data_IF_332863641519
#
_entry.id   IF_332863641519
#
_cell.length_a   1.000
_cell.length_b   1.000
_cell.length_c   1.000
_cell.angle_alpha   90.00
_cell.angle_beta   90.00
_cell.angle_gamma   90.00
#
_symmetry.space_group_name_H-M   'P 1'
#
loop_
_entity.id
_entity.type
_entity.pdbx_description
1 polymer ?
#
# COMPACT_ATOMS: atom_id res chain seq x y z
N UNK A 1 36.35 -13.19 27.06
CA UNK A 1 35.31 -13.15 27.42
C UNK A 1 34.62 -14.18 27.87
N UNK A 2 33.71 -14.11 28.41
CA UNK A 2 32.37 -14.65 28.99
C UNK A 2 31.96 -15.52 27.55
N UNK A 3 31.51 -16.74 27.35
CA UNK A 3 30.91 -17.59 26.55
C UNK A 3 29.37 -17.06 26.38
N UNK A 4 28.91 -16.61 25.48
CA UNK A 4 27.51 -16.19 25.15
C UNK A 4 26.85 -17.74 24.79
N UNK A 5 25.96 -17.72 25.75
CA UNK A 5 24.83 -18.77 25.42
C UNK A 5 23.46 -18.55 24.52
N UNK A 6 23.15 -18.64 23.25
CA UNK A 6 22.59 -18.42 22.13
C UNK A 6 20.70 -19.14 22.69
N UNK A 7 21.34 -20.21 23.56
CA UNK A 7 20.51 -20.65 23.73
C UNK A 7 19.54 -20.24 25.28
N UNK A 8 19.98 -19.51 25.83
CA UNK A 8 19.43 -19.00 27.26
C UNK A 8 17.89 -18.03 26.12
N UNK A 9 18.03 -17.57 25.16
CA UNK A 9 16.74 -17.30 25.24
C UNK A 9 15.93 -18.09 23.97
N UNK A 10 14.78 -18.14 24.43
CA UNK A 10 13.96 -19.11 23.01
C UNK A 10 13.94 -18.33 21.20
N UNK A 11 14.18 -19.48 20.63
CA UNK A 11 14.08 -18.87 19.15
C UNK A 11 12.60 -18.65 18.89
N UNK A 12 12.45 -17.70 18.57
CA UNK A 12 10.82 -17.43 17.70
C UNK A 12 10.90 -17.13 16.38
N UNK A 13 10.16 -16.99 15.58
CA UNK A 13 10.48 -16.94 13.92
C UNK A 13 10.18 -15.50 13.74
N UNK A 14 10.37 -15.01 12.87
CA UNK A 14 9.99 -13.93 12.40
C UNK A 14 9.34 -13.70 10.79
N UNK A 15 8.38 -12.85 10.89
CA UNK A 15 7.72 -12.90 9.17
C UNK A 15 7.73 -11.33 8.96
N UNK A 16 7.42 -11.35 7.50
CA UNK A 16 7.16 -10.19 6.97
C UNK A 16 5.54 -9.94 6.12
N UNK A 17 5.17 -8.88 6.39
CA UNK A 17 3.54 -8.85 5.90
C UNK A 17 3.21 -7.89 4.96
N UNK A 18 2.80 -7.65 4.00
CA UNK A 18 2.75 -6.45 3.08
C UNK A 18 1.32 -6.09 2.86
N UNK A 19 1.49 -4.72 3.54
CA UNK A 19 -0.18 -3.96 2.71
C UNK A 19 0.25 -3.45 2.03
N UNK A 20 -0.05 -4.01 0.59
CA UNK A 20 -0.20 -3.69 -0.66
C UNK A 20 -1.46 -2.97 -1.39
N UNK A 21 -1.54 -1.77 -1.25
CA UNK A 21 -2.64 -0.70 -1.85
C UNK A 21 -2.11 -0.25 -3.52
N UNK A 22 -3.54 0.11 -4.26
CA UNK A 22 -3.34 0.22 -5.17
C UNK A 22 -5.14 1.10 -5.56
N UNK A 23 -4.96 2.20 -6.76
CA UNK A 23 -6.32 2.40 -7.05
C UNK A 23 -6.82 1.58 -7.93
N UNK A 24 -8.02 1.58 -7.90
CA UNK A 24 -8.06 0.38 -9.47
C UNK A 24 -9.85 1.13 -9.37
N UNK A 25 -10.77 1.07 -10.37
CA UNK A 25 -11.66 1.85 -10.98
C UNK A 25 -12.41 2.78 -9.61
N UNK A 26 -11.66 3.78 -9.58
CA UNK A 26 -11.57 4.87 -8.44
C UNK A 26 -11.74 4.36 -7.28
N UNK A 27 -11.47 3.30 -6.62
CA UNK A 27 -11.48 2.67 -5.08
C UNK A 27 -9.85 2.30 -4.56
N UNK A 28 -9.90 2.72 -3.54
CA UNK A 28 -8.83 2.31 -3.03
C UNK A 28 -9.17 0.99 -3.13
N UNK A 29 -7.62 -0.37 -3.36
CA UNK A 29 -7.66 -1.63 -3.57
C UNK A 29 -6.73 -1.89 -2.37
N UNK A 30 -6.97 -3.19 -1.58
CA UNK A 30 -5.99 -4.46 -0.84
C UNK A 30 -5.78 -5.38 -2.31
N UNK A 31 -4.11 -6.00 -1.77
CA UNK A 31 -3.70 -7.22 -2.31
C UNK A 31 -4.18 -8.22 -0.95
N UNK A 32 -5.25 -9.45 -1.30
CA UNK A 32 -5.40 -10.52 -0.48
C UNK A 32 -4.48 -11.83 -1.44
N UNK A 33 -4.39 -12.86 -0.39
CA UNK A 33 -4.18 -13.79 -0.91
C UNK A 33 -4.81 -15.20 0.28
N UNK A 34 -5.28 -16.05 -0.91
CA UNK A 34 -6.14 -16.95 0.03
C UNK A 34 -5.15 -18.44 0.69
N UNK A 35 -5.52 -18.36 1.71
CA UNK A 35 -4.34 -19.18 2.09
C UNK A 35 -4.77 -20.58 1.87
N UNK A 36 -3.91 -21.87 1.12
CA UNK A 36 -3.98 -22.67 1.01
C UNK A 36 -3.80 -24.19 1.89
N UNK A 37 -3.08 -23.16 3.36
CA UNK A 37 -2.61 -24.43 4.19
C UNK A 37 -3.16 -23.75 5.53
N UNK A 38 -3.27 -24.51 6.72
CA UNK A 38 -3.52 -24.46 8.07
C UNK A 38 -2.39 -23.49 8.64
N UNK A 39 -2.72 -23.25 9.79
CA UNK A 39 -3.25 -22.39 10.28
C UNK A 39 -4.55 -21.80 9.70
N UNK A 40 -5.98 -21.44 9.37
CA UNK A 40 -6.80 -20.49 8.75
C UNK A 40 -6.62 -20.73 7.12
N UNK A 41 -6.85 -22.36 6.95
CA UNK A 41 -7.15 -22.89 5.48
C UNK A 41 -7.86 -22.04 4.77
N UNK A 42 -7.73 -21.37 3.66
CA UNK A 42 -9.37 -20.99 2.63
C UNK A 42 -10.01 -19.48 3.03
N UNK A 43 -9.02 -19.11 4.60
CA UNK A 43 -9.13 -17.50 4.78
C UNK A 43 -8.32 -16.31 4.19
N UNK A 44 -8.43 -15.06 3.94
CA UNK A 44 -7.88 -14.61 3.12
C UNK A 44 -6.65 -14.01 3.99
N UNK A 45 -5.80 -13.54 3.25
CA UNK A 45 -4.01 -12.84 4.20
C UNK A 45 -3.54 -11.69 3.75
N UNK A 46 -2.84 -10.95 4.09
CA UNK A 46 -1.73 -10.19 3.71
C UNK A 46 -0.71 -10.84 2.91
N UNK A 47 -0.15 -11.23 2.10
CA UNK A 47 0.86 -11.46 1.07
C UNK A 47 2.26 -11.40 2.33
N UNK A 48 2.73 -12.47 2.41
CA UNK A 48 3.88 -12.61 3.48
C UNK A 48 4.62 -13.63 3.44
N UNK A 49 5.60 -14.01 4.73
CA UNK A 49 6.04 -15.02 4.35
C UNK A 49 6.69 -14.81 5.58
N UNK A 50 7.76 -16.15 5.84
CA UNK A 50 9.03 -16.00 6.76
C UNK A 50 10.34 -15.46 6.04
N UNK A 51 11.10 -14.90 7.70
CA UNK A 51 12.49 -14.49 7.39
C UNK A 51 13.61 -15.31 6.98
N UNK A 52 14.21 -15.90 5.36
CA UNK A 52 14.83 -16.68 5.52
C UNK A 52 16.23 -16.52 6.50
N UNK A 53 17.17 -17.97 6.76
CA UNK A 53 18.07 -17.32 7.48
C UNK A 53 19.28 -16.41 7.03
N UNK A 54 19.24 -16.57 5.42
CA UNK A 54 20.44 -15.44 4.59
C UNK A 54 19.93 -14.61 4.20
N UNK A 55 18.74 -13.22 4.59
CA UNK A 55 17.78 -12.53 3.91
C UNK A 55 17.82 -11.36 5.22
N UNK A 56 18.15 -10.11 4.49
CA UNK A 56 17.30 -9.18 5.89
C UNK A 56 15.57 -8.82 5.56
N UNK A 57 15.30 -7.86 6.63
CA UNK A 57 13.96 -7.64 6.04
C UNK A 57 13.39 -7.26 5.06
N UNK A 58 14.37 -6.13 4.42
CA UNK A 58 13.63 -5.76 3.09
C UNK A 58 13.78 -6.36 2.43
N UNK A 59 14.85 -7.36 2.11
CA UNK A 59 14.99 -8.71 0.82
C UNK A 59 14.13 -9.64 1.00
N UNK A 60 13.11 -9.93 2.72
CA UNK A 60 12.06 -10.85 2.17
C UNK A 60 10.82 -10.02 2.23
N UNK A 61 10.84 -8.80 2.14
CA UNK A 61 9.78 -8.14 1.69
C UNK A 61 9.73 -7.99 0.64
N UNK A 62 10.77 -7.53 0.15
CA UNK A 62 10.73 -7.52 -1.45
C UNK A 62 10.33 -8.61 -2.27
N UNK A 63 11.03 -10.43 -1.75
CA UNK A 63 10.99 -11.50 -2.04
C UNK A 63 9.24 -11.69 -2.30
N UNK A 64 8.67 -11.60 -1.17
CA UNK A 64 7.60 -11.91 -0.87
C UNK A 64 7.02 -11.05 -1.71
N UNK A 65 7.08 -10.05 -1.70
CA UNK A 65 5.77 -9.25 -2.86
C UNK A 65 5.74 -9.61 -4.42
N UNK A 66 7.33 -9.91 -4.85
CA UNK A 66 7.52 -10.28 -5.94
C UNK A 66 6.58 -11.59 -6.29
N UNK A 67 6.78 -12.07 -5.22
CA UNK A 67 6.43 -13.79 -5.57
C UNK A 67 4.82 -13.86 -5.83
N UNK A 68 3.96 -12.48 -4.78
CA UNK A 68 2.52 -12.64 -5.28
C UNK A 68 2.47 -11.74 -5.99
N UNK A 69 3.39 -10.88 -6.64
CA UNK A 69 2.31 -9.99 -7.27
C UNK A 69 2.90 -10.15 -9.08
N UNK A 70 4.12 -10.75 -8.89
CA UNK A 70 4.53 -10.55 -10.39
C UNK A 70 5.76 -9.91 -10.37
N UNK A 71 6.00 -8.66 -9.11
CA UNK A 71 6.43 -7.83 -9.71
C UNK A 71 7.98 -8.59 -9.34
N UNK A 72 8.29 -8.87 -10.26
CA UNK A 72 9.70 -9.16 -10.08
C UNK A 72 10.72 -7.93 -11.37
N UNK A 73 10.11 -7.60 -11.97
CA UNK A 73 10.64 -6.76 -13.11
C UNK A 73 10.64 -4.97 -12.47
N UNK A 74 11.98 -5.08 -12.46
CA UNK A 74 12.51 -3.56 -12.58
C UNK A 74 13.53 -2.94 -11.14
N UNK A 75 13.62 -3.39 -10.39
CA UNK A 75 14.59 -3.30 -9.11
C UNK A 75 16.29 -4.36 -9.49
N UNK A 76 17.30 -3.96 -9.90
CA UNK A 76 18.53 -4.69 -9.61
C UNK A 76 18.66 -4.80 -7.96
N UNK A 77 19.21 -6.05 -8.05
CA UNK A 77 19.54 -7.27 -6.52
C UNK A 77 20.17 -5.77 -5.98
N UNK A 78 19.78 -5.72 -4.45
CA UNK A 78 20.58 -4.70 -3.77
C UNK A 78 20.21 -3.00 -3.80
N UNK A 79 19.35 -2.44 -4.80
CA UNK A 79 18.87 -1.38 -4.54
C UNK A 79 17.46 -1.54 -2.87
N UNK A 80 18.26 -1.45 -1.88
CA UNK A 80 17.00 -1.22 -0.95
C UNK A 80 15.99 -0.32 -1.19
N UNK A 81 14.64 -1.08 -1.29
CA UNK A 81 13.45 -0.61 -1.30
C UNK A 81 13.21 0.57 0.32
N UNK A 82 13.78 1.99 0.11
CA UNK A 82 13.55 3.36 1.03
C UNK A 82 13.09 4.17 -0.10
N UNK A 83 12.64 5.00 -0.19
CA UNK A 83 11.97 6.69 -0.80
C UNK A 83 11.82 6.35 -2.02
N UNK A 84 11.45 5.84 -2.52
CA UNK A 84 10.68 5.87 -4.13
C UNK A 84 11.50 4.93 -5.14
N UNK A 85 10.69 4.09 -5.93
CA UNK A 85 11.19 3.03 -7.05
C UNK A 85 10.88 4.36 -8.27
N UNK A 86 11.57 3.99 -9.33
CA UNK A 86 11.40 4.74 -10.60
C UNK A 86 10.04 4.51 -11.29
N UNK A 87 9.53 3.42 -10.66
CA UNK A 87 7.43 2.77 -11.06
C UNK A 87 6.39 3.62 -10.20
N UNK A 88 6.82 4.71 -9.36
CA UNK A 88 5.73 5.43 -8.39
C UNK A 88 5.46 4.80 -7.38
N UNK A 89 6.19 3.54 -6.87
CA UNK A 89 5.70 2.17 -5.78
C UNK A 89 6.70 3.35 -4.75
N UNK A 90 5.56 3.65 -3.75
CA UNK A 90 5.90 3.79 -2.36
C UNK A 90 6.26 2.85 -1.50
N UNK A 91 7.51 2.56 -0.64
CA UNK A 91 7.35 1.41 -0.08
C UNK A 91 8.34 2.57 1.62
N UNK A 92 7.73 1.70 2.73
CA UNK A 92 7.99 2.07 3.82
C UNK A 92 7.40 0.74 4.84
N UNK A 93 8.44 0.91 6.00
CA UNK A 93 7.97 -0.08 7.03
C UNK A 93 7.44 0.70 7.78
N UNK A 94 5.84 -0.50 8.20
CA UNK A 94 4.51 -0.02 8.72
C UNK A 94 4.89 0.21 10.39
N UNK A 95 5.36 -1.23 10.84
CA UNK A 95 5.29 -1.33 12.55
C UNK A 95 5.92 -2.59 12.77
N UNK A 96 6.16 -3.35 13.83
CA UNK A 96 6.33 -4.71 14.29
C UNK A 96 5.30 -5.09 15.15
N UNK A 97 4.81 -6.60 14.51
CA UNK A 97 3.38 -6.61 15.77
C UNK A 97 4.17 -8.40 16.41
N UNK A 98 4.24 -8.53 17.49
CA UNK A 98 4.84 -9.58 18.27
C UNK A 98 3.77 -9.91 19.11
N UNK A 99 2.30 -9.79 19.35
CA UNK A 99 1.77 -10.28 20.36
C UNK A 99 1.85 -12.20 20.17
N UNK A 100 1.93 -12.35 21.78
CA UNK A 100 2.62 -13.90 21.80
C UNK A 100 1.72 -14.90 21.42
N UNK A 101 0.43 -14.43 21.06
CA UNK A 101 -0.85 -15.11 20.37
C UNK A 101 -1.15 -15.25 18.79
N UNK A 102 -0.52 -14.03 18.48
CA UNK A 102 -1.01 -13.47 16.90
C UNK A 102 -1.25 -14.62 15.98
N UNK A 103 -0.09 -15.58 16.66
CA UNK A 103 0.53 -16.96 15.19
C UNK A 103 -0.15 -18.15 16.27
N UNK A 104 -0.95 -18.81 15.70
CA UNK A 104 -1.08 -20.13 16.64
C UNK A 104 0.10 -21.53 16.93
N UNK A 105 0.57 -21.36 15.38
CA UNK A 105 1.76 -22.37 15.59
C UNK A 105 3.03 -21.96 16.78
N UNK A 106 3.38 -20.84 16.98
CA UNK A 106 4.98 -20.93 17.24
C UNK A 106 4.59 -19.15 17.90
N UNK A 107 5.90 -18.73 18.47
CA UNK A 107 5.93 -17.23 18.59
C UNK A 107 6.63 -17.13 17.69
N UNK A 108 5.55 -16.01 17.07
CA UNK A 108 6.45 -15.12 15.49
C UNK A 108 6.51 -13.61 15.87
N UNK A 109 6.69 -12.87 15.37
CA UNK A 109 6.83 -11.25 15.53
C UNK A 109 6.81 -10.95 13.78
N UNK A 110 5.88 -10.25 13.50
CA UNK A 110 5.59 -9.62 11.79
C UNK A 110 6.46 -8.04 11.94
N UNK A 111 7.05 -7.90 10.84
CA UNK A 111 7.70 -7.15 10.31
C UNK A 111 6.44 -6.57 8.84
N UNK A 112 5.62 -5.75 9.27
CA UNK A 112 4.81 -5.46 8.16
C UNK A 112 5.52 -3.94 7.36
N UNK A 113 4.75 -4.00 6.31
CA UNK A 113 5.34 -2.62 5.26
C UNK A 113 4.20 -2.29 4.44
N UNK A 114 4.15 -1.73 4.29
CA UNK A 114 3.56 -0.72 3.50
C UNK A 114 3.49 -0.45 2.36
N UNK A 115 3.19 -1.09 0.88
CA UNK A 115 3.26 -0.60 -0.21
C UNK A 115 2.36 0.16 -1.12
N UNK A 116 2.51 1.25 -1.36
CA UNK A 116 1.45 1.99 -2.16
C UNK A 116 2.03 2.37 -3.51
N UNK A 117 0.94 1.71 -4.78
CA UNK A 117 1.65 2.12 -6.33
C UNK A 117 0.59 1.91 -6.99
N UNK A 118 1.15 2.71 -8.26
CA UNK A 118 -0.30 2.28 -9.12
C UNK A 118 -0.14 1.32 -10.15
N UNK A 119 -1.05 1.20 -11.24
CA UNK A 119 -0.65 0.42 -12.44
C UNK A 119 -0.53 -1.38 -12.10
N UNK A 120 -0.45 -1.67 -10.78
CA UNK A 120 -0.01 -3.13 -10.33
C UNK A 120 -0.68 -3.98 -11.08
N UNK A 121 -0.01 -5.03 -11.39
CA UNK A 121 -0.61 -6.09 -12.32
C UNK A 121 -1.68 -7.11 -11.55
N UNK A 122 -2.45 -7.59 -12.87
CA UNK A 122 -3.50 -8.07 -12.03
C UNK A 122 -2.88 -9.53 -10.77
N UNK A 123 -3.57 -9.87 -9.53
CA UNK A 123 -2.51 -10.52 -8.90
C UNK A 123 -2.56 -11.68 -9.43
N UNK A 124 -1.30 -12.89 -9.14
CA UNK A 124 -0.63 -13.83 -9.56
C UNK A 124 -0.86 -14.79 -8.19
N UNK A 125 -1.39 -15.74 -7.89
CA UNK A 125 -1.26 -16.46 -6.69
C UNK A 125 0.01 -17.47 -6.78
N UNK A 126 1.52 -17.03 -5.62
CA UNK A 126 2.01 -17.77 -5.40
C UNK A 126 2.45 -18.56 -4.36
N UNK A 127 3.31 -19.36 -4.59
CA UNK A 127 4.14 -20.65 -3.25
C UNK A 127 2.37 -20.82 -2.80
N UNK A 128 2.43 -21.19 -1.41
CA UNK A 128 1.17 -21.67 -0.30
C UNK A 128 -0.25 -21.43 -0.79
N UNK A 129 -0.33 -19.72 -1.47
CA UNK A 129 -1.20 -19.16 -1.97
C UNK A 129 -2.48 -20.20 -2.82
N UNK A 130 -3.78 -20.33 -2.58
CA UNK A 130 -4.79 -20.62 -3.61
C UNK A 130 -5.38 -19.62 -4.71
N UNK A 131 -5.28 -18.71 -4.46
CA UNK A 131 -5.51 -17.39 -5.32
C UNK A 131 -5.21 -16.16 -4.77
N UNK A 132 -5.30 -15.22 -5.77
CA UNK A 132 -4.75 -13.72 -5.20
C UNK A 132 -5.99 -12.72 -6.02
N UNK A 133 -6.25 -11.74 -5.19
CA UNK A 133 -7.13 -10.75 -5.57
C UNK A 133 -6.66 -9.35 -5.04
N UNK A 134 -7.25 -8.51 -6.15
CA UNK A 134 -7.54 -6.83 -5.40
C UNK A 134 -8.99 -7.13 -5.04
N UNK A 135 -9.20 -6.32 -3.62
CA UNK A 135 -10.53 -6.07 -2.44
C UNK A 135 -10.34 -4.73 -2.37
N UNK A 136 -11.86 -4.03 -2.84
CA UNK A 136 -11.76 -2.81 -2.18
C UNK A 136 -11.83 -2.87 -0.88
N UNK A 137 -11.19 -2.01 -0.46
CA UNK A 137 -10.90 -1.61 1.04
C UNK A 137 -12.35 -1.38 1.96
N UNK A 138 -13.32 -0.52 0.88
CA UNK A 138 -15.21 -0.40 1.56
C UNK A 138 -15.58 -1.74 1.69
N UNK A 139 -15.16 -2.79 0.95
CA UNK A 139 -15.39 -4.07 1.14
C UNK A 139 -14.88 -4.66 2.53
N UNK A 140 -13.51 -4.64 2.64
CA UNK A 140 -12.97 -5.08 4.23
C UNK A 140 -13.58 -4.64 4.95
N UNK A 141 -13.96 -2.95 5.18
CA UNK A 141 -14.15 -2.50 6.59
C UNK A 141 -15.44 -2.35 6.82
N UNK A 142 -16.63 -2.65 5.72
CA UNK A 142 -17.91 -2.50 6.07
C UNK A 142 -18.56 -3.22 7.00
N UNK A 143 -19.94 -3.16 8.01
CA UNK A 143 -21.06 -3.57 8.30
C UNK A 143 -21.26 -4.95 7.83
N UNK A 144 -21.02 -5.01 6.43
CA UNK A 144 -21.65 -6.16 5.52
C UNK A 144 -20.94 -7.37 4.56
N UNK A 145 -19.68 -7.32 6.19
CA UNK A 145 -18.68 -8.04 5.54
C UNK A 145 -19.38 -9.71 5.85
N UNK A 146 -19.13 -10.25 4.49
CA UNK A 146 -19.60 -11.96 4.43
C UNK A 146 -18.69 -12.40 5.69
N UNK A 147 -18.91 -13.58 6.49
CA UNK A 147 -18.14 -14.30 6.78
C UNK A 147 -17.03 -15.16 6.14
N UNK A 148 -17.28 -15.14 5.07
CA UNK A 148 -16.15 -16.18 3.81
C UNK A 148 -14.95 -14.83 3.81
N UNK A 149 -14.85 -13.85 4.59
CA UNK A 149 -14.04 -13.02 4.17
C UNK A 149 -12.74 -12.22 4.91
N UNK A 150 -13.23 -13.29 6.17
CA UNK A 150 -12.14 -12.93 7.28
C UNK A 150 -10.87 -12.68 7.28
N UNK A 151 -9.96 -12.20 7.97
CA UNK A 151 -8.79 -12.10 7.38
C UNK A 151 -7.75 -13.04 8.75
N UNK A 152 -6.86 -14.13 8.35
CA UNK A 152 -6.39 -14.82 8.90
C UNK A 152 -5.33 -14.13 9.71
N UNK A 153 -4.79 -14.68 11.12
CA UNK A 153 -4.24 -14.10 12.01
C UNK A 153 -4.54 -12.69 12.57
N UNK A 154 -3.65 -11.64 13.09
CA UNK A 154 -4.27 -10.44 13.05
C UNK A 154 -4.19 -9.46 12.05
N UNK A 155 -4.23 -9.73 10.48
CA UNK A 155 -4.11 -9.12 9.50
C UNK A 155 -5.18 -8.27 9.19
N UNK A 156 -6.38 -8.06 9.77
CA UNK A 156 -7.04 -6.97 10.10
C UNK A 156 -6.84 -6.28 10.50
N UNK A 157 -5.85 -6.17 11.31
CA UNK A 157 -5.72 -5.15 12.07
C UNK A 157 -4.18 -4.18 11.28
N UNK A 158 -3.26 -5.29 11.25
CA UNK A 158 -2.35 -5.03 10.14
C UNK A 158 -2.67 -3.80 8.76
N UNK A 159 -3.88 -4.77 8.00
CA UNK A 159 -4.09 -3.88 6.86
C UNK A 159 -4.70 -2.53 7.70
N UNK A 160 -5.69 -2.53 8.65
CA UNK A 160 -6.35 -1.12 9.18
C UNK A 160 -5.62 -0.04 9.60
N UNK A 161 -4.06 -0.31 9.90
CA UNK A 161 -3.06 0.27 10.12
C UNK A 161 -2.03 0.90 9.03
N UNK A 162 -1.72 -0.31 7.88
CA UNK A 162 -1.50 0.29 6.52
C UNK A 162 -2.33 1.08 5.85
N UNK A 163 -3.58 1.31 6.17
CA UNK A 163 -4.27 2.08 5.07
C UNK A 163 -4.46 3.05 5.60
N UNK A 164 -4.71 3.67 6.68
CA UNK A 164 -4.59 4.70 7.92
C UNK A 164 -2.84 5.52 7.46
N UNK A 165 -2.13 4.53 7.43
CA UNK A 165 -1.09 5.27 7.35
C UNK A 165 -0.96 5.72 5.73
N UNK A 166 -1.29 5.00 4.85
CA UNK A 166 -1.58 5.70 3.34
C UNK A 166 -2.09 6.65 3.41
N UNK A 167 -3.39 6.77 3.90
CA UNK A 167 -4.57 8.05 3.78
C UNK A 167 -3.48 9.24 4.83
N UNK A 168 -2.99 9.35 5.75
CA UNK A 168 -2.13 10.02 6.53
C UNK A 168 -0.95 10.48 5.37
N UNK A 169 -0.31 9.72 4.84
CA UNK A 169 1.03 10.26 3.62
C UNK A 169 0.57 10.73 2.57
N UNK A 170 -0.81 10.82 2.12
CA UNK A 170 -1.12 11.44 1.24
C UNK A 170 -1.15 12.76 1.49
N UNK A 171 -1.81 13.25 2.76
CA UNK A 171 -1.81 14.64 3.07
C UNK A 171 -0.65 15.47 3.25
N UNK A 172 0.53 15.01 3.10
CA UNK A 172 1.51 15.89 3.50
C UNK A 172 2.66 15.23 2.25
N UNK A 173 2.64 14.32 1.46
CA UNK A 173 3.03 14.21 -0.26
C UNK A 173 2.52 14.44 -1.26
N UNK A 174 3.42 14.38 -2.33
CA UNK A 174 2.90 14.58 -3.42
C UNK A 174 2.26 13.21 -4.42
N UNK A 175 2.31 11.84 -3.76
CA UNK A 175 2.56 10.55 -3.65
C UNK A 175 1.25 10.05 -4.69
N UNK A 176 0.05 11.06 -4.03
CA UNK A 176 -1.05 11.05 -5.19
C UNK A 176 -0.71 11.31 -6.65
N UNK A 177 0.14 11.89 -7.16
CA UNK A 177 -0.09 11.97 -8.53
C UNK A 177 1.03 11.01 -9.20
N UNK A 178 1.17 10.16 -8.71
CA UNK A 178 2.20 8.69 -9.12
C UNK A 178 0.63 8.14 -9.51
N UNK A 179 -0.59 8.14 -8.93
CA UNK A 179 -1.17 7.33 -9.22
C UNK A 179 -2.31 8.15 -10.65
N UNK A 180 -1.62 9.29 -11.31
CA UNK A 180 -2.24 9.79 -12.23
C UNK A 180 -1.65 9.30 -13.89
N UNK A 181 -2.01 9.63 -14.95
CA UNK A 181 -1.22 9.79 -16.12
C UNK A 181 0.03 10.70 -16.15
N UNK A 182 0.73 10.81 -17.16
CA UNK A 182 2.10 11.68 -17.06
C UNK A 182 1.27 13.26 -17.43
N UNK A 183 0.36 13.36 -17.82
CA UNK A 183 -0.16 14.64 -18.24
C UNK A 183 -2.00 14.05 -17.52
N UNK A 184 -2.04 15.08 -16.00
CA UNK A 184 -3.75 14.87 -15.38
C UNK A 184 -4.43 16.21 -15.46
N UNK A 185 -5.41 15.85 -14.85
CA UNK A 185 -6.71 17.27 -14.76
C UNK A 185 -6.61 16.91 -13.12
N UNK A 186 -6.83 18.27 -12.48
CA UNK A 186 -6.99 18.48 -11.06
C UNK A 186 -8.42 17.50 -10.66
N UNK A 187 -9.38 17.24 -11.46
CA UNK A 187 -10.52 16.19 -11.47
C UNK A 187 -9.89 15.07 -11.35
N UNK A 188 -8.85 14.62 -12.12
CA UNK A 188 -8.30 13.23 -12.19
C UNK A 188 -7.69 13.14 -10.80
N UNK A 189 -6.88 14.03 -10.38
CA UNK A 189 -6.22 13.90 -9.17
C UNK A 189 -6.99 13.92 -8.05
N UNK A 190 -8.15 14.79 -7.72
CA UNK A 190 -9.25 14.71 -7.11
C UNK A 190 -9.84 13.20 -6.88
N UNK A 191 -9.88 12.63 -7.90
CA UNK A 191 -10.66 11.14 -7.45
C UNK A 191 -9.63 10.31 -7.12
N UNK A 192 -8.11 10.15 -7.23
CA UNK A 192 -7.57 10.01 -6.67
C UNK A 192 -7.48 9.82 -4.97
N UNK A 193 -7.24 11.23 -4.46
CA UNK A 193 -7.68 11.14 -3.14
C UNK A 193 -8.79 11.02 -2.71
N UNK A 194 -9.96 11.38 -3.53
CA UNK A 194 -11.17 10.75 -2.66
C UNK A 194 -11.44 9.05 -3.17
N UNK A 195 -10.46 8.33 -3.73
CA UNK A 195 -10.73 6.70 -3.85
C UNK A 195 -9.71 6.48 -2.25
N UNK A 196 -8.35 7.46 -1.82
CA UNK A 196 -7.93 6.88 -1.22
C UNK A 196 -8.26 7.17 0.12
N UNK A 197 -8.97 8.28 0.40
CA UNK A 197 -9.67 8.80 1.80
C UNK A 197 -10.88 8.60 1.72
N UNK A 198 -11.74 7.72 0.97
CA UNK A 198 -13.12 7.11 1.27
C UNK A 198 -14.01 8.40 1.31
N UNK A 199 -13.83 9.98 0.91
CA UNK A 199 -14.52 10.65 1.29
C UNK A 199 -14.98 11.69 -0.38
N UNK A 200 -15.78 12.43 -0.30
CA UNK A 200 -16.22 13.40 -1.41
C UNK A 200 -15.49 14.64 -1.35
N UNK A 201 -14.82 15.15 -1.79
CA UNK A 201 -14.28 16.66 -1.78
C UNK A 201 -14.96 17.57 -2.86
N UNK A 202 -15.00 18.90 -2.16
CA UNK A 202 -15.88 20.11 -2.69
C UNK A 202 -14.60 20.42 -4.11
N UNK A 203 -15.13 20.49 -5.53
CA UNK A 203 -14.11 20.32 -6.69
C UNK A 203 -13.29 21.85 -6.38
N UNK A 204 -14.12 22.58 -5.94
CA UNK A 204 -13.31 24.25 -5.85
C UNK A 204 -12.12 24.53 -4.42
N UNK A 205 -12.66 23.79 -3.62
CA UNK A 205 -11.87 23.80 -2.35
C UNK A 205 -10.55 23.19 -3.02
N UNK A 206 -11.18 22.11 -3.59
CA UNK A 206 -9.46 21.00 -3.63
C UNK A 206 -8.91 21.63 -4.77
N UNK A 207 -9.73 22.21 -6.21
CA UNK A 207 -8.91 23.01 -6.96
C UNK A 207 -7.87 23.87 -6.24
N UNK A 208 -8.75 25.14 -5.90
CA UNK A 208 -7.40 26.23 -4.91
C UNK A 208 -6.59 25.59 -4.38
N UNK A 209 -6.79 24.65 -3.21
CA UNK A 209 -5.72 24.06 -2.51
C UNK A 209 -4.05 23.75 -3.47
N UNK A 210 -5.25 22.57 -4.26
CA UNK A 210 -3.76 21.99 -5.40
C UNK A 210 -2.63 23.08 -6.23
N UNK A 211 -3.15 23.65 -6.51
CA UNK A 211 -2.82 24.65 -7.75
C UNK A 211 -2.47 25.96 -7.01
N UNK A 212 -2.55 25.90 -5.47
CA UNK A 212 -1.90 26.54 -4.78
C UNK A 212 -0.71 26.43 -3.96
N UNK A 213 -0.39 25.70 -3.52
CA UNK A 213 0.30 24.39 -3.08
C UNK A 213 1.76 24.65 -4.13
N UNK A 214 3.02 25.22 -4.12
CA UNK A 214 4.49 25.54 -4.64
C UNK A 214 5.16 24.36 -5.29
N UNK A 215 5.18 23.89 -6.11
CA UNK A 215 5.78 22.80 -6.91
C UNK A 215 5.04 21.74 -6.73
N UNK A 216 3.89 21.25 -5.89
CA UNK A 216 2.47 20.25 -6.20
C UNK A 216 2.70 20.20 -8.04
N UNK A 217 2.10 21.05 -8.51
CA UNK A 217 1.65 20.93 -10.01
C UNK A 217 2.21 21.68 -10.59
N UNK A 218 2.50 21.27 -12.16
CA UNK A 218 2.91 22.26 -12.81
C UNK A 218 2.10 21.86 -14.31
N UNK A 219 1.52 23.41 -14.59
CA UNK A 219 1.06 23.78 -15.90
C UNK A 219 1.83 22.97 -16.72
N UNK A 220 0.72 22.01 -17.86
CA UNK A 220 1.43 21.27 -19.12
C UNK A 220 1.31 22.21 -19.99
N UNK A 221 0.64 23.35 -19.87
CA UNK A 221 -0.01 23.87 -21.17
C UNK A 221 -1.19 23.70 -22.24
N UNK A 222 -1.57 22.14 -21.81
CA UNK A 222 -2.28 22.17 -22.88
C UNK A 222 -3.92 21.98 -21.90
N UNK A 223 -4.94 21.65 -22.39
CA UNK A 223 -6.30 21.57 -21.92
C UNK A 223 -6.93 20.16 -22.56
N UNK A 224 -7.51 19.23 -21.78
CA UNK A 224 -8.53 18.18 -22.49
C UNK A 224 -10.35 18.08 -22.19
N UNK A 225 -10.86 17.66 -23.09
CA UNK A 225 -12.13 17.50 -22.78
C UNK A 225 -12.49 15.68 -22.44
N UNK A 226 -11.25 15.16 -22.29
CA UNK A 226 -11.72 13.59 -21.49
C UNK A 226 -12.64 13.52 -20.39
N UNK A 227 -12.72 14.20 -19.68
CA UNK A 227 -13.81 14.23 -18.93
C UNK A 227 -14.94 14.58 -18.82
N UNK A 228 -15.44 15.04 -20.66
CA UNK A 228 -16.71 15.80 -20.88
C UNK A 228 -16.85 17.58 -20.60
N UNK A 229 -17.51 18.10 -21.23
CA UNK A 229 -17.59 19.18 -20.72
C UNK A 229 -16.22 20.66 -20.95
N UNK A 230 -16.18 21.62 -19.93
CA UNK A 230 -15.14 22.45 -21.13
C UNK A 230 -14.37 22.26 -20.43
N UNK A 231 -12.85 22.16 -21.45
CA UNK A 231 -11.60 22.08 -21.56
C UNK A 231 -11.14 22.17 -20.24
N UNK A 232 -10.35 21.32 -19.60
CA UNK A 232 -9.57 21.64 -18.54
C UNK A 232 -8.25 21.15 -18.63
N UNK A 233 -7.73 22.20 -17.91
CA UNK A 233 -6.21 22.42 -17.72
C UNK A 233 -5.04 20.74 -17.51
N UNK A 234 -4.44 20.73 -18.02
CA UNK A 234 -3.48 19.83 -18.19
C UNK A 234 -2.42 20.47 -16.78
N UNK A 235 -2.09 19.23 -16.28
CA UNK A 235 -0.99 19.37 -15.51
C UNK A 235 0.14 18.10 -15.20
N UNK A 236 1.10 18.20 -15.33
CA UNK A 236 1.88 17.39 -14.41
C UNK A 236 2.52 17.41 -12.83
N UNK A 237 3.18 16.20 -12.56
CA UNK A 237 3.35 16.10 -11.14
C UNK A 237 4.86 17.16 -11.20
N UNK A 238 5.08 18.16 -10.31
CA UNK A 238 5.86 19.11 -9.73
C UNK A 238 7.16 18.48 -9.00
N UNK A 239 7.98 19.19 -8.83
CA UNK A 239 9.55 18.73 -8.11
C UNK A 239 8.90 18.14 -6.46
N UNK A 240 8.13 19.14 -6.23
CA UNK A 240 7.69 18.99 -4.51
C UNK A 240 7.67 17.16 -4.12
N UNK A 241 7.87 17.03 -2.89
CA UNK A 241 7.92 15.40 -2.38
C UNK A 241 7.26 15.36 -0.60
N UNK A 242 7.17 17.17 -0.26
CA UNK A 242 6.66 17.18 1.01
C UNK A 242 5.21 18.56 0.45
N UNK A 243 4.38 18.13 1.04
CA UNK A 243 3.02 19.50 0.86
C UNK A 243 3.36 20.22 1.47
N UNK A 244 3.13 21.59 1.45
CA UNK A 244 3.20 22.63 2.30
C UNK A 244 2.42 23.96 1.62
N UNK A 245 1.32 24.31 2.25
CA UNK A 245 0.31 23.45 3.49
C UNK A 245 0.28 22.05 3.44
N UNK A 246 -0.37 21.32 4.00
CA UNK A 246 -0.70 19.60 4.33
C UNK A 246 -2.10 20.16 3.42
N UNK A 247 -2.44 18.81 2.54
CA UNK A 247 -3.98 18.36 1.99
C UNK A 247 -4.52 17.54 3.23
N UNK A 248 -4.87 17.84 3.83
CA UNK A 248 -6.14 17.68 5.04
C UNK A 248 -6.74 17.01 4.81
N UNK A 249 -7.63 15.59 5.58
CA UNK A 249 -8.27 14.96 5.13
C UNK A 249 -9.75 15.99 5.84
N UNK A 250 -10.57 15.49 5.32
CA UNK A 250 -11.70 16.54 6.37
C UNK A 250 -12.02 15.19 6.88
N UNK A 251 -12.81 15.96 8.23
CA UNK A 251 -13.10 15.21 9.13
C UNK A 251 -14.79 14.33 8.94
N UNK A 252 -14.61 13.27 9.34
CA UNK A 252 -16.31 12.70 9.17
C UNK A 252 -17.31 13.06 9.54
#
# INVERSE_FOLDING_TARGET
>A
MSRYDPSAFPPFAVTVDLVVLTVRDHELCALLVKRGEAPFQGYWALPGGFVRPDEGLAEAASRELAEETGLRAQSAPGQVLAGQNPFGAHLEQLATYGHPQRDPRMRVVSVAYLVLAPDLPSPRAGGDASSARWAPVSELFGEDRNDGELLAFDHGQILADGVERARSKIEYSSLATAFCPPEFTVGELRRVYEAVWGVVLDPRNFHRKVTGTPGFLLPSGGTTTRQGGRPAQLFTAGGATVLNPPMLRPEA
#
